data_IF_205896434903
#
_entry.id   IF_205896434903
#
_cell.length_a   1.000
_cell.length_b   1.000
_cell.length_c   1.000
_cell.angle_alpha   90.00
_cell.angle_beta   90.00
_cell.angle_gamma   90.00
#
_symmetry.space_group_name_H-M   'P 1'
#
loop_
_entity.id
_entity.type
_entity.pdbx_description
1 polymer ?
#
# COMPACT_ATOMS: atom_id res chain seq x y z
N UNK A 1 19.22 23.91 -20.06
CA UNK A 1 18.00 23.94 -19.01
C UNK A 1 16.97 23.05 -19.56
N UNK A 2 16.89 21.81 -19.10
CA UNK A 2 15.42 20.84 -19.24
C UNK A 2 14.76 20.89 -18.38
N UNK A 3 13.57 21.24 -18.46
CA UNK A 3 12.26 20.89 -17.28
C UNK A 3 11.53 19.31 -17.92
N UNK A 4 12.10 18.08 -17.84
CA UNK A 4 11.22 17.13 -17.64
C UNK A 4 9.89 17.08 -16.62
N UNK A 5 8.87 17.39 -17.31
CA UNK A 5 7.61 17.10 -16.03
C UNK A 5 7.51 15.26 -16.54
N UNK A 6 7.89 14.83 -15.64
CA UNK A 6 7.34 13.61 -15.14
C UNK A 6 6.48 13.57 -14.41
N UNK A 7 5.42 12.95 -14.56
CA UNK A 7 4.24 12.57 -13.53
C UNK A 7 4.80 12.15 -12.40
N UNK A 8 3.38 12.61 -11.22
CA UNK A 8 3.21 12.39 -10.14
C UNK A 8 3.37 10.97 -9.33
N UNK A 9 3.51 10.11 -9.86
CA UNK A 9 3.36 8.60 -9.66
C UNK A 9 4.71 7.48 -9.30
N UNK A 10 5.34 7.01 -8.63
CA UNK A 10 6.37 6.48 -8.17
C UNK A 10 7.63 6.79 -9.19
N UNK A 11 8.80 7.53 -8.16
CA UNK A 11 9.65 7.99 -7.78
C UNK A 11 9.67 7.76 -6.18
N UNK A 12 9.53 6.33 -5.37
CA UNK A 12 9.79 6.20 -3.93
C UNK A 12 10.43 4.53 -3.69
N UNK A 13 11.46 4.71 -3.78
CA UNK A 13 12.69 3.65 -3.62
C UNK A 13 11.77 3.51 -2.07
N UNK A 14 10.94 2.90 -1.91
CA UNK A 14 10.27 2.72 -0.45
C UNK A 14 11.21 1.21 -0.11
N UNK A 15 11.97 2.03 0.95
CA UNK A 15 12.83 0.78 1.94
C UNK A 15 11.84 0.25 3.34
N UNK A 16 11.35 -0.87 3.02
CA UNK A 16 10.67 -1.56 3.70
C UNK A 16 11.54 -2.65 4.64
N UNK A 17 12.97 -2.62 4.45
CA UNK A 17 13.88 -3.52 5.35
C UNK A 17 13.68 -2.86 6.58
N UNK A 18 13.70 -1.87 7.15
CA UNK A 18 13.59 -1.02 8.28
C UNK A 18 12.09 -0.96 8.71
N UNK A 19 11.46 -1.43 8.05
CA UNK A 19 9.41 -1.27 8.54
C UNK A 19 9.50 -2.07 9.81
N UNK A 20 8.91 -1.76 10.61
CA UNK A 20 8.27 -2.88 11.90
C UNK A 20 7.24 -3.49 10.68
N UNK A 21 6.54 -4.61 11.53
CA UNK A 21 5.32 -5.24 11.35
C UNK A 21 3.98 -4.44 10.87
N UNK A 22 4.02 -3.62 12.05
CA UNK A 22 3.08 -2.25 11.60
C UNK A 22 2.87 -1.45 10.77
N UNK A 23 4.23 -1.18 10.31
CA UNK A 23 4.55 -0.27 9.61
C UNK A 23 4.03 -0.81 8.09
N UNK A 24 4.38 -1.94 7.79
CA UNK A 24 4.05 -3.06 6.84
C UNK A 24 2.95 -3.21 6.06
N UNK A 25 2.38 -2.99 7.58
CA UNK A 25 0.66 -3.66 7.55
C UNK A 25 0.30 -2.39 7.05
N UNK A 26 0.44 -1.26 7.70
CA UNK A 26 -0.16 0.32 7.44
C UNK A 26 0.37 0.50 5.77
N UNK A 27 1.34 0.78 5.43
CA UNK A 27 1.87 0.71 3.89
C UNK A 27 0.96 -0.44 2.59
N UNK A 28 0.97 -1.39 3.12
CA UNK A 28 0.36 -2.46 2.28
C UNK A 28 -1.41 -1.93 1.89
N UNK A 29 -2.23 -1.51 3.62
CA UNK A 29 -3.36 -0.86 3.53
C UNK A 29 -3.56 0.58 3.30
N UNK A 30 -2.46 0.95 2.84
CA UNK A 30 -2.91 2.32 2.48
C UNK A 30 -2.78 2.09 1.00
N UNK A 31 -2.16 1.52 0.34
CA UNK A 31 -2.28 1.23 -1.17
C UNK A 31 -4.24 0.60 -1.54
N UNK A 32 -4.50 -0.03 -0.38
CA UNK A 32 -5.85 -0.46 -0.35
C UNK A 32 -6.76 0.48 -0.34
N UNK A 33 -6.74 1.16 0.54
CA UNK A 33 -6.81 2.49 1.06
C UNK A 33 -7.42 3.13 -0.32
N UNK A 34 -6.42 4.08 -0.48
CA UNK A 34 -6.38 4.70 -1.60
C UNK A 34 -6.75 4.48 -3.18
N UNK A 35 -7.51 3.14 -3.14
CA UNK A 35 -8.15 2.07 -4.34
C UNK A 35 -9.76 2.10 -3.59
N UNK A 36 -10.21 2.20 -2.56
CA UNK A 36 -11.30 2.48 -2.33
C UNK A 36 -11.68 0.78 -1.60
N UNK A 37 -10.60 0.00 -1.45
CA UNK A 37 -11.04 -1.36 -0.95
C UNK A 37 -11.95 -1.39 0.54
N UNK A 38 -13.07 -1.96 0.53
CA UNK A 38 -13.89 -1.88 1.24
C UNK A 38 -13.13 -3.25 2.47
N UNK A 39 -12.69 -2.17 3.55
CA UNK A 39 -12.17 -3.10 4.73
C UNK A 39 -13.25 -3.48 5.77
N UNK A 40 -12.54 -4.79 6.13
CA UNK A 40 -13.95 -6.17 6.48
C UNK A 40 -13.44 -5.76 8.03
N UNK A 41 -12.39 -5.37 8.66
CA UNK A 41 -11.65 -5.53 9.72
C UNK A 41 -11.43 -4.65 10.50
N UNK A 42 -12.45 -4.38 11.85
CA UNK A 42 -12.43 -3.12 12.66
C UNK A 42 -10.93 -2.49 12.72
N UNK A 43 -9.80 -3.42 12.51
CA UNK A 43 -8.40 -2.52 12.96
C UNK A 43 -8.49 -1.48 11.60
N UNK A 44 -8.81 -2.23 10.81
CA UNK A 44 -8.18 -1.54 8.95
C UNK A 44 -9.67 -0.32 9.15
N UNK A 45 -10.70 -0.63 9.45
CA UNK A 45 -11.73 0.16 9.35
C UNK A 45 -11.62 2.01 10.42
N UNK A 46 -10.67 1.50 11.58
CA UNK A 46 -10.42 2.77 12.71
C UNK A 46 -9.59 3.37 11.80
N UNK A 47 -8.64 2.63 11.15
CA UNK A 47 -7.53 3.62 10.41
C UNK A 47 -7.58 4.38 9.26
N UNK A 48 -8.45 3.60 8.29
CA UNK A 48 -8.38 3.70 6.94
C UNK A 48 -10.11 4.03 6.50
N UNK A 49 -10.80 4.12 7.81
CA UNK A 49 -12.44 3.61 7.21
C UNK A 49 -12.90 2.59 6.99
N UNK A 50 -14.33 2.82 6.35
CA UNK A 50 -14.90 1.86 5.73
C UNK A 50 -13.96 1.58 3.75
N UNK A 51 -14.08 2.60 3.49
CA UNK A 51 -13.59 2.49 2.68
C UNK A 51 -14.14 2.13 1.35
N UNK A 52 -15.05 1.59 0.68
CA UNK A 52 -15.53 1.33 -0.24
C UNK A 52 -16.46 1.92 -1.27
N UNK A 53 -15.79 2.49 -2.61
CA UNK A 53 -16.11 3.18 -3.48
C UNK A 53 -15.13 3.08 -4.77
N UNK A 54 -15.56 2.59 -5.70
CA UNK A 54 -14.61 2.74 -7.06
C UNK A 54 -13.79 3.23 -7.09
N UNK A 55 -12.55 2.48 -7.39
CA UNK A 55 -12.07 1.32 -8.19
C UNK A 55 -12.55 -0.17 -7.30
N UNK A 56 -13.26 0.28 -6.01
CA UNK A 56 -13.58 -0.94 -5.37
C UNK A 56 -12.24 -1.69 -4.74
N UNK A 57 -10.94 -1.37 -4.63
CA UNK A 57 -9.56 -1.94 -4.20
C UNK A 57 -8.77 -2.53 -5.79
N UNK A 58 -9.76 -2.23 -6.61
CA UNK A 58 -8.47 -2.59 -8.05
C UNK A 58 -7.78 -2.00 -8.50
N UNK A 59 -6.35 -2.87 -8.31
CA UNK A 59 -5.17 -2.15 -8.03
C UNK A 59 -4.70 -2.30 -9.97
N UNK A 60 -3.75 -1.16 -10.19
CA UNK A 60 -2.73 -1.69 -11.30
C UNK A 60 -1.58 -2.15 -11.03
N UNK A 61 -1.49 -2.95 -12.10
CA UNK A 61 -0.03 -3.73 -12.23
C UNK A 61 1.13 -3.57 -11.08
N UNK A 62 1.82 -1.99 -11.01
CA UNK A 62 2.66 -1.60 -10.18
C UNK A 62 2.34 -1.49 -8.68
N UNK A 63 1.38 -0.77 -8.90
CA UNK A 63 0.37 -1.17 -7.05
C UNK A 63 0.67 -2.43 -6.79
N UNK A 64 -0.03 -3.39 -7.57
CA UNK A 64 0.08 -5.19 -7.08
C UNK A 64 1.81 -5.46 -6.67
N UNK A 65 2.52 -4.91 -7.49
CA UNK A 65 3.61 -5.28 -7.59
C UNK A 65 4.37 -4.78 -5.94
N UNK A 66 4.07 -3.52 -5.80
CA UNK A 66 4.44 -2.63 -4.11
C UNK A 66 4.11 -3.50 -3.15
N UNK A 67 2.63 -3.98 -3.24
CA UNK A 67 2.02 -5.07 -2.78
C UNK A 67 2.67 -6.21 -1.98
N UNK A 68 3.00 -6.69 -3.55
CA UNK A 68 3.44 -8.10 -3.71
C UNK A 68 5.02 -8.03 -2.52
N UNK A 69 5.64 -7.11 -3.06
CA UNK A 69 6.98 -6.65 -2.36
C UNK A 69 6.97 -6.54 -0.39
N UNK A 70 6.04 -5.56 -0.31
CA UNK A 70 5.52 -5.55 0.98
C UNK A 70 5.33 -6.39 1.55
N UNK A 71 4.47 -7.40 1.64
CA UNK A 71 4.12 -9.07 1.65
C UNK A 71 5.35 -10.12 1.92
N UNK A 72 6.35 -9.78 0.90
CA UNK A 72 7.48 -10.83 1.07
C UNK A 72 7.93 -10.16 2.50
N UNK A 73 8.47 -8.86 2.74
CA UNK A 73 8.65 -8.59 3.99
C UNK A 73 8.47 -8.57 5.40
N UNK A 74 7.08 -8.55 4.97
CA UNK A 74 5.66 -8.99 6.04
C UNK A 74 6.06 -10.79 6.58
N UNK A 75 6.64 -11.62 5.74
CA UNK A 75 6.56 -12.38 5.76
C UNK A 75 8.03 -13.09 6.12
N UNK A 76 9.02 -12.16 5.71
CA UNK A 76 10.53 -12.33 6.18
C UNK A 76 9.97 -11.80 7.77
N UNK A 77 9.72 -10.84 7.92
CA UNK A 77 9.73 -10.27 9.30
C UNK A 77 8.48 -11.24 10.52
N UNK A 78 7.99 -12.09 10.15
CA UNK A 78 7.39 -12.99 10.26
C UNK A 78 6.07 -12.58 11.11
N UNK A 79 5.68 -11.65 10.20
CA UNK A 79 4.01 -10.79 11.30
C UNK A 79 3.13 -10.85 10.14
N UNK A 80 3.18 -12.13 9.16
CA UNK A 80 1.64 -12.72 8.55
C UNK A 80 1.69 -13.93 8.55
#
# INVERSE_FOLDING_TARGET
MVVGMGSLGEVYAQDYDGMSCEQLWYERNAIYAAKGYCFKTQRARNVFGRGCFPPYGKLTPGEQRRVSNIEQWEVYQGCK
#
